data_IF_217711545913
#
_entry.id   IF_217711545913
#
_cell.length_a   1.000
_cell.length_b   1.000
_cell.length_c   1.000
_cell.angle_alpha   90.00
_cell.angle_beta   90.00
_cell.angle_gamma   90.00
#
_symmetry.space_group_name_H-M   'P 1'
#
loop_
_entity.id
_entity.type
_entity.pdbx_description
1 polymer ?
#
# COMPACT_ATOMS: atom_id res chain seq x y z
N UNK A 1 7.75 7.03 3.03
CA UNK A 1 6.97 6.70 2.04
C UNK A 1 7.74 5.45 0.84
N UNK A 2 6.17 4.54 0.55
CA UNK A 2 6.68 3.40 -0.59
C UNK A 2 7.39 3.36 -1.40
N UNK A 3 8.17 2.61 -2.29
CA UNK A 3 8.14 2.54 -3.61
C UNK A 3 7.93 1.42 -4.10
N UNK A 4 7.51 0.94 -5.56
CA UNK A 4 7.36 -0.08 -6.03
C UNK A 4 7.89 -0.19 -7.58
N UNK A 5 7.75 -1.68 -8.24
CA UNK A 5 7.99 -1.35 -9.28
C UNK A 5 7.47 -0.51 -10.19
N UNK A 6 6.12 -0.32 -10.14
CA UNK A 6 5.70 0.64 -10.80
C UNK A 6 6.28 2.10 -11.01
N UNK A 7 6.77 2.37 -10.21
CA UNK A 7 7.33 3.88 -9.84
C UNK A 7 8.78 3.85 -10.67
N UNK A 8 9.42 2.88 -10.60
CA UNK A 8 10.90 2.51 -11.57
C UNK A 8 10.36 2.60 -12.86
N UNK A 9 9.45 1.31 -13.51
CA UNK A 9 8.75 1.51 -15.04
C UNK A 9 8.31 2.70 -15.17
N UNK A 10 7.78 3.55 -14.66
CA UNK A 10 7.86 5.02 -14.77
C UNK A 10 8.79 5.87 -14.86
N UNK A 11 9.62 5.69 -13.87
CA UNK A 11 10.57 6.46 -13.93
C UNK A 11 11.60 6.84 -15.45
N UNK A 12 11.89 5.32 -15.40
CA UNK A 12 12.04 4.94 -17.51
C UNK A 12 11.37 5.77 -18.40
N UNK A 13 10.20 5.81 -18.29
CA UNK A 13 9.30 6.39 -19.59
C UNK A 13 8.86 5.29 -20.30
N UNK A 14 8.72 4.10 -19.63
CA UNK A 14 8.25 2.85 -20.12
C UNK A 14 6.75 2.68 -20.23
N UNK A 15 5.97 3.47 -19.32
CA UNK A 15 5.02 3.50 -19.18
C UNK A 15 4.23 5.05 -19.31
N UNK A 16 3.49 5.64 -20.17
CA UNK A 16 2.92 6.93 -20.42
C UNK A 16 2.34 7.35 -19.06
N UNK A 17 3.23 8.16 -17.66
CA UNK A 17 2.16 8.31 -16.72
C UNK A 17 3.13 8.80 -15.90
N UNK A 18 3.42 10.45 -15.74
CA UNK A 18 4.44 10.98 -15.05
C UNK A 18 4.46 10.48 -13.63
N UNK A 19 3.18 9.94 -12.82
CA UNK A 19 2.56 9.95 -11.82
C UNK A 19 3.32 8.76 -10.85
N UNK A 20 4.30 9.22 -9.72
CA UNK A 20 5.43 8.68 -9.04
C UNK A 20 4.51 8.59 -7.71
N UNK A 21 4.66 7.64 -6.87
CA UNK A 21 4.34 6.98 -5.26
C UNK A 21 2.90 6.44 -5.55
N UNK A 22 2.71 5.53 -4.64
CA UNK A 22 1.53 4.68 -4.26
C UNK A 22 1.06 4.29 -2.86
N UNK A 23 2.01 4.92 -2.01
CA UNK A 23 1.40 4.22 -0.95
C UNK A 23 2.66 4.96 0.33
N UNK A 24 2.04 5.34 1.17
CA UNK A 24 2.56 6.30 2.46
C UNK A 24 2.45 5.86 3.98
N UNK A 25 2.83 6.06 5.41
CA UNK A 25 2.68 6.19 5.90
C UNK A 25 3.34 7.43 6.56
N UNK A 26 2.00 8.53 7.92
CA UNK A 26 2.23 9.44 8.20
C UNK A 26 1.84 10.26 9.68
N UNK A 27 1.60 10.96 10.09
CA UNK A 27 1.03 11.29 11.11
C UNK A 27 -0.15 12.76 10.72
N UNK A 28 -1.35 12.37 11.05
CA UNK A 28 -2.33 13.59 11.06
C UNK A 28 -2.26 14.52 11.16
N UNK A 29 -1.79 15.99 10.54
CA UNK A 29 -2.11 16.96 11.31
C UNK A 29 -3.21 17.81 11.25
N UNK A 30 -4.04 17.39 10.60
CA UNK A 30 -5.22 18.01 10.68
C UNK A 30 -6.28 17.27 10.19
N UNK A 31 -7.34 17.13 10.43
CA UNK A 31 -8.41 16.23 10.36
C UNK A 31 -10.10 17.35 10.27
N UNK A 32 -10.85 16.75 9.13
CA UNK A 32 -11.60 17.28 8.70
C UNK A 32 -12.97 17.14 9.92
N UNK A 33 -13.47 17.64 10.29
CA UNK A 33 -14.86 17.96 11.14
C UNK A 33 -15.60 17.03 11.20
N UNK A 34 -16.04 16.35 9.70
CA UNK A 34 -16.61 14.67 10.03
C UNK A 34 -15.59 13.36 9.98
N UNK A 35 -14.49 13.69 10.56
CA UNK A 35 -14.13 12.28 10.42
C UNK A 35 -13.23 12.40 12.40
N UNK A 36 -13.13 10.82 12.49
CA UNK A 36 -12.59 10.51 13.52
C UNK A 36 -11.33 10.36 13.76
N UNK A 37 -10.31 10.99 12.94
CA UNK A 37 -8.84 11.27 12.84
C UNK A 37 -8.55 12.18 13.71
N UNK A 38 -7.52 11.60 14.51
CA UNK A 38 -6.86 12.71 15.79
C UNK A 38 -5.29 13.27 15.38
N UNK A 39 -5.17 14.47 15.88
CA UNK A 39 -3.93 15.17 15.73
C UNK A 39 -2.80 13.97 15.95
N UNK A 40 -1.70 13.93 15.29
CA UNK A 40 -0.08 13.27 15.68
C UNK A 40 -0.89 11.66 15.46
N UNK A 41 -2.07 10.44 15.41
CA UNK A 41 -1.93 9.75 15.38
C UNK A 41 -1.57 9.46 14.04
N UNK A 42 -1.28 7.81 13.64
CA UNK A 42 -0.41 7.21 12.59
C UNK A 42 -1.74 6.88 11.43
N UNK A 43 -1.12 7.69 10.36
CA UNK A 43 -2.01 6.71 9.67
C UNK A 43 -1.27 6.50 8.06
N UNK A 44 -1.99 5.36 7.19
CA UNK A 44 -1.58 4.35 6.17
C UNK A 44 -2.34 4.77 5.26
N UNK A 45 -2.19 5.53 3.64
CA UNK A 45 -3.27 5.23 2.65
C UNK A 45 -1.92 5.00 1.45
N UNK A 46 -3.15 4.83 0.55
CA UNK A 46 -2.56 4.51 -0.87
C UNK A 46 -3.29 5.63 -1.89
N UNK A 47 -2.15 6.70 -2.57
CA UNK A 47 -2.65 7.63 -3.02
C UNK A 47 -1.50 7.72 -3.96
N UNK A 48 -1.23 8.80 -5.02
CA UNK A 48 -1.09 9.47 -6.22
C UNK A 48 -0.22 10.75 -5.74
N UNK A 49 1.27 11.00 -6.28
CA UNK A 49 2.03 12.05 -6.34
C UNK A 49 2.58 12.58 -4.56
N UNK A 50 2.61 11.52 -4.08
CA UNK A 50 2.93 11.15 -2.48
C UNK A 50 4.47 11.44 -1.95
N UNK A 51 5.08 11.97 -3.01
CA UNK A 51 6.55 12.35 -2.72
C UNK A 51 6.61 13.62 -2.48
N UNK A 52 6.08 13.96 -0.96
CA UNK A 52 6.12 15.31 -1.02
C UNK A 52 6.17 15.20 0.62
N UNK A 53 6.13 16.40 1.60
CA UNK A 53 6.20 16.42 3.11
C UNK A 53 4.81 16.61 3.08
N UNK A 54 3.91 17.57 2.92
CA UNK A 54 2.45 17.18 3.24
C UNK A 54 1.42 17.20 1.76
N UNK A 55 0.35 16.41 2.53
CA UNK A 55 -0.55 15.98 1.56
C UNK A 55 -1.88 15.97 1.84
N UNK A 56 -3.35 16.29 1.48
CA UNK A 56 -4.32 15.91 1.49
C UNK A 56 -5.36 15.05 0.70
N UNK A 57 -5.82 14.28 1.30
CA UNK A 57 -6.95 13.54 0.96
C UNK A 57 -8.22 12.89 2.01
N UNK A 58 -8.78 12.22 1.09
CA UNK A 58 -10.58 11.85 1.39
C UNK A 58 -9.94 10.96 2.67
N UNK A 59 -10.90 10.88 4.13
CA UNK A 59 -10.66 10.10 5.08
C UNK A 59 -10.77 8.48 4.50
N UNK A 60 -11.92 8.86 3.88
CA UNK A 60 -12.31 6.89 3.25
C UNK A 60 -10.79 5.95 2.80
N UNK A 61 -9.89 6.43 2.51
CA UNK A 61 -8.40 6.32 1.69
C UNK A 61 -7.13 6.00 2.71
N UNK A 62 -8.02 6.99 4.16
CA UNK A 62 -6.55 6.77 5.14
C UNK A 62 -7.09 5.68 6.03
N UNK A 63 -5.91 4.39 6.73
CA UNK A 63 -6.41 3.96 7.98
C UNK A 63 -5.39 3.93 8.65
N UNK A 64 -5.60 3.46 9.86
CA UNK A 64 -4.86 3.61 11.21
C UNK A 64 -4.13 2.11 11.15
N UNK A 65 -2.46 2.27 10.90
CA UNK A 65 -1.64 1.05 10.78
C UNK A 65 -1.52 0.46 12.04
N UNK A 66 -1.47 -0.80 12.21
CA UNK A 66 -0.98 -1.62 13.36
C UNK A 66 0.28 -0.71 14.33
N UNK A 67 -0.40 -0.95 15.21
CA UNK A 67 0.67 -0.22 16.73
C UNK A 67 2.42 -0.96 16.72
N UNK A 68 2.48 -2.22 16.28
CA UNK A 68 3.58 -2.89 16.53
C UNK A 68 4.35 -2.88 15.28
N UNK A 69 4.15 -2.22 14.81
CA UNK A 69 5.40 -1.81 13.33
C UNK A 69 5.52 -0.34 13.43
N UNK A 70 6.93 -0.35 12.82
CA UNK A 70 7.50 1.16 12.25
C UNK A 70 6.79 1.73 10.88
N UNK A 71 6.70 3.06 10.91
CA UNK A 71 6.07 3.91 9.65
C UNK A 71 6.65 3.60 8.13
N UNK A 72 7.79 3.11 8.66
CA UNK A 72 9.20 2.44 7.50
C UNK A 72 8.03 0.59 6.72
N UNK A 73 8.07 -0.19 7.85
CA UNK A 73 7.21 -1.15 7.54
C UNK A 73 5.37 -1.11 7.45
N UNK A 74 5.21 0.15 7.86
CA UNK A 74 3.38 0.55 7.48
C UNK A 74 3.44 0.69 6.13
N UNK A 75 4.13 2.04 5.64
CA UNK A 75 4.12 2.50 4.22
C UNK A 75 4.48 1.02 3.49
N UNK A 76 4.99 -0.11 3.78
CA UNK A 76 5.26 -0.99 2.43
C UNK A 76 3.50 -1.99 2.31
N UNK A 77 2.85 -1.57 3.56
CA UNK A 77 1.51 -2.95 3.19
C UNK A 77 0.42 -2.32 2.27
N UNK A 78 0.05 -0.92 2.08
CA UNK A 78 -1.04 -0.61 1.69
C UNK A 78 -1.41 -1.57 0.39
N UNK A 79 -0.68 -1.28 -0.99
CA UNK A 79 -0.51 -1.81 -2.04
C UNK A 79 -0.73 -3.15 -2.28
N UNK A 80 0.55 -3.68 -0.88
CA UNK A 80 0.76 -5.27 -1.41
C UNK A 80 -0.33 -5.61 -0.14
N UNK A 81 -1.23 -5.44 0.69
CA UNK A 81 -2.01 -5.93 1.45
C UNK A 81 -3.58 -6.25 0.25
N UNK A 82 -3.57 -4.93 -0.58
CA UNK A 82 -4.89 -4.88 -1.26
C UNK A 82 -4.47 -5.66 -2.35
N UNK A 83 -3.46 -5.98 -3.33
CA UNK A 83 -3.11 -6.69 -4.36
C UNK A 83 -3.54 -8.35 -3.84
N UNK A 84 -2.68 -8.73 -2.42
CA UNK A 84 -2.65 -10.25 -2.09
C UNK A 84 -3.81 -10.61 -0.93
N UNK A 85 -4.03 -9.98 -0.38
CA UNK A 85 -5.22 -9.97 0.19
C UNK A 85 -6.41 -9.73 0.06
N UNK A 86 -6.56 -8.64 -0.46
CA UNK A 86 -8.06 -8.30 -1.24
C UNK A 86 -8.18 -9.10 -2.08
N UNK A 87 -7.46 -8.44 -3.60
CA UNK A 87 -7.79 -8.95 -4.80
C UNK A 87 -7.83 -10.60 -4.93
N UNK A 88 -6.32 -10.80 -4.79
CA UNK A 88 -5.89 -12.28 -4.84
C UNK A 88 -6.98 -13.31 -4.88
N UNK A 89 -7.49 -13.89 -3.61
CA UNK A 89 -8.52 -14.57 -3.33
C UNK A 89 -9.55 -14.11 -4.19
N UNK A 90 -10.35 -13.13 -4.52
CA UNK A 90 -11.72 -13.06 -5.27
C UNK A 90 -11.18 -13.50 -6.56
N UNK A 91 -10.52 -13.26 -6.92
CA UNK A 91 -9.95 -13.69 -8.58
C UNK A 91 -9.57 -15.24 -8.87
N UNK A 92 -8.60 -15.73 -7.84
CA UNK A 92 -8.14 -16.97 -7.57
C UNK A 92 -8.84 -18.30 -7.73
N UNK A 93 -9.41 -18.03 -6.49
CA UNK A 93 -10.67 -19.03 -5.57
C UNK A 93 -9.85 -19.87 -5.61
N UNK A 94 -8.85 -20.49 -4.70
CA UNK A 94 -7.80 -21.80 -5.00
C UNK A 94 -8.99 -22.46 -3.65
N UNK A 95 -8.13 -23.73 -3.84
CA UNK A 95 -8.76 -24.88 -3.20
C UNK A 95 -7.37 -25.62 -2.57
N UNK A 96 -7.89 -26.34 -1.48
CA UNK A 96 -6.70 -26.78 -0.98
C UNK A 96 -6.30 -28.69 -1.25
N UNK A 97 -4.80 -28.22 -1.62
CA UNK A 97 -4.57 -29.43 -2.81
C UNK A 97 -4.39 -29.27 -4.20
N UNK A 98 -5.25 -27.20 -4.71
CA UNK A 98 -4.19 -26.67 -6.40
C UNK A 98 -2.88 -26.27 -5.96
N UNK A 99 -2.24 -26.46 -7.20
CA UNK A 99 -0.63 -25.92 -6.99
C UNK A 99 -0.56 -24.32 -8.41
N UNK A 100 -0.08 -23.47 -7.73
CA UNK A 100 -0.07 -22.04 -8.10
C UNK A 100 1.23 -21.93 -8.24
N UNK A 101 1.63 -21.14 -9.77
CA UNK A 101 2.66 -20.58 -9.79
C UNK A 101 2.72 -19.22 -9.23
N UNK A 102 4.19 -19.04 -8.38
CA UNK A 102 4.29 -17.27 -8.08
C UNK A 102 5.67 -17.24 -8.65
N UNK A 103 5.57 -16.11 -9.87
CA UNK A 103 6.64 -15.65 -10.64
C UNK A 103 7.40 -14.53 -9.55
N UNK A 104 8.66 -14.34 -9.49
CA UNK A 104 9.14 -13.29 -8.33
C UNK A 104 8.88 -13.82 -7.27
N UNK A 105 8.77 -14.95 -6.46
CA UNK A 105 8.88 -14.85 -4.94
C UNK A 105 8.93 -14.81 -3.80
N UNK A 106 10.22 -13.93 -4.50
CA UNK A 106 11.20 -13.44 -3.54
C UNK A 106 10.71 -11.98 -3.62
N UNK A 107 9.88 -11.84 -4.07
CA UNK A 107 9.61 -10.12 -4.36
C UNK A 107 8.09 -9.80 -3.12
N UNK A 108 8.48 -8.42 -2.84
CA UNK A 108 7.23 -8.11 -1.29
C UNK A 108 5.48 -8.86 -1.84
N UNK A 109 5.07 -8.73 -3.31
CA UNK A 109 3.90 -9.55 -3.50
C UNK A 109 4.26 -10.54 -3.63
N UNK A 110 5.17 -11.74 -3.58
CA UNK A 110 5.64 -13.04 -3.51
C UNK A 110 5.51 -13.42 -1.99
N UNK A 111 5.96 -12.69 -1.12
CA UNK A 111 6.44 -12.91 0.11
C UNK A 111 4.35 -12.95 0.47
N UNK A 112 3.98 -12.10 0.11
CA UNK A 112 2.41 -12.01 0.88
C UNK A 112 1.68 -12.74 0.25
N UNK A 113 2.20 -13.69 -0.71
CA UNK A 113 0.98 -14.66 -1.16
C UNK A 113 1.63 -16.15 -0.74
N UNK A 114 3.19 -16.29 -0.15
CA UNK A 114 3.73 -17.79 0.32
C UNK A 114 2.97 -17.43 1.77
N UNK A 115 3.30 -16.83 2.41
CA UNK A 115 3.11 -16.16 3.50
C UNK A 115 2.33 -14.98 3.99
N UNK A 116 1.08 -15.56 3.57
CA UNK A 116 -0.73 -14.61 3.81
C UNK A 116 -0.24 -14.03 5.40
N UNK A 117 -0.72 -13.22 5.89
CA UNK A 117 -0.59 -12.68 7.01
C UNK A 117 -1.64 -12.73 7.48
#
# INVERSE_FOLDING_TARGET
MGINCQDFVRALEMIDSEILGGKYSCYILRAGAKTSFARIQRAVACAENIFQTYLIYKAAIVVKPPENISSVEASGLPVTLIKTYYSLPRFMQLRKGEMVLIYLGTGVMGHAVIQPA
#
